data_IF_673551603063
#
_entry.id   IF_673551603063
#
_cell.length_a   1.000
_cell.length_b   1.000
_cell.length_c   1.000
_cell.angle_alpha   90.00
_cell.angle_beta   90.00
_cell.angle_gamma   90.00
#
_symmetry.space_group_name_H-M   'P 1'
#
loop_
_entity.id
_entity.type
_entity.pdbx_description
1 polymer ?
#
# COMPACT_ATOMS: atom_id res chain seq x y z
N UNK A 1 -0.14 -8.57 -14.40
CA UNK A 1 0.88 -7.57 -14.20
C UNK A 1 1.03 -5.98 -15.21
N UNK A 2 1.13 -4.86 -14.80
CA UNK A 2 1.10 -3.63 -15.31
C UNK A 2 2.86 -3.46 -16.30
N UNK A 3 3.15 -4.62 -16.41
CA UNK A 3 4.14 -4.38 -17.66
C UNK A 3 4.39 -4.02 -18.84
N UNK A 4 4.95 -3.10 -19.43
CA UNK A 4 5.38 -2.59 -20.54
C UNK A 4 6.42 -1.95 -21.30
N UNK A 5 7.12 -2.06 -20.24
CA UNK A 5 8.90 -2.01 -20.46
C UNK A 5 9.81 -2.60 -19.58
N UNK A 6 11.01 -2.85 -19.54
CA UNK A 6 12.14 -3.41 -18.86
C UNK A 6 11.70 -2.52 -17.35
N UNK A 7 11.69 -1.32 -17.21
CA UNK A 7 11.81 -0.56 -15.76
C UNK A 7 11.11 -0.72 -15.39
N UNK A 8 9.26 -1.42 -15.76
CA UNK A 8 8.61 -1.86 -15.03
C UNK A 8 8.66 -3.03 -14.15
N UNK A 9 9.33 -4.21 -15.05
CA UNK A 9 9.65 -5.39 -14.67
C UNK A 9 10.86 -5.15 -13.35
N UNK A 10 12.27 -3.79 -13.51
CA UNK A 10 12.98 -3.73 -12.34
C UNK A 10 11.91 -3.02 -11.13
N UNK A 11 11.36 -2.69 -11.32
CA UNK A 11 10.59 -1.75 -10.04
C UNK A 11 9.57 -3.54 -9.24
N UNK A 12 9.17 -3.63 -10.06
CA UNK A 12 8.13 -4.81 -9.55
C UNK A 12 9.55 -5.92 -8.71
N UNK A 13 10.58 -6.37 -9.22
CA UNK A 13 11.24 -7.23 -8.78
C UNK A 13 11.77 -6.86 -7.45
N UNK A 14 12.38 -5.23 -7.60
CA UNK A 14 12.76 -4.44 -6.26
C UNK A 14 11.82 -4.37 -5.39
N UNK A 15 10.50 -4.30 -5.95
CA UNK A 15 9.76 -3.65 -4.88
C UNK A 15 9.31 -4.95 -3.75
N UNK A 16 9.21 -5.93 -4.31
CA UNK A 16 8.98 -7.63 -3.99
C UNK A 16 10.22 -7.96 -3.29
N UNK A 17 11.50 -8.17 -3.65
CA UNK A 17 12.58 -8.34 -3.04
C UNK A 17 12.95 -7.20 -1.56
N UNK A 18 13.29 -5.97 -1.92
CA UNK A 18 13.72 -5.43 -1.37
C UNK A 18 12.78 -4.63 -0.35
N UNK A 19 11.38 -4.32 -0.67
CA UNK A 19 10.71 -3.33 -0.07
C UNK A 19 9.86 -4.41 0.85
N UNK A 20 10.18 -5.50 1.24
CA UNK A 20 9.73 -6.40 2.45
C UNK A 20 11.52 -7.09 3.30
N UNK A 21 11.95 -6.24 2.92
CA UNK A 21 13.40 -6.76 3.84
C UNK A 21 13.28 -5.85 5.35
N UNK A 22 13.76 -6.58 5.98
CA UNK A 22 13.23 -5.59 7.39
C UNK A 22 14.68 -4.66 7.42
N UNK A 23 14.60 -3.01 7.90
CA UNK A 23 15.74 -2.51 7.72
C UNK A 23 16.38 -3.39 9.09
N UNK A 24 16.26 -3.36 9.80
CA UNK A 24 16.94 -4.14 11.41
C UNK A 24 17.56 -5.23 11.09
N UNK A 25 17.36 -6.24 9.97
CA UNK A 25 18.52 -7.43 9.81
C UNK A 25 19.00 -6.89 8.32
N UNK A 26 20.05 -5.90 8.42
CA UNK A 26 21.20 -6.12 6.95
C UNK A 26 21.63 -7.55 6.93
N UNK A 27 20.87 -8.56 6.40
CA UNK A 27 21.21 -9.91 5.60
C UNK A 27 22.45 -9.10 4.13
N UNK A 28 23.11 -10.07 4.26
CA UNK A 28 23.94 -9.26 3.07
C UNK A 28 23.52 -9.06 1.82
N UNK A 29 23.70 -7.86 1.14
CA UNK A 29 22.78 -7.40 0.53
C UNK A 29 23.22 -8.78 -0.93
N UNK A 30 24.06 -9.12 -1.15
CA UNK A 30 23.83 -10.67 -1.96
C UNK A 30 22.78 -11.13 -2.48
N UNK A 31 22.25 -11.70 -1.41
CA UNK A 31 20.80 -12.63 -1.15
C UNK A 31 19.78 -11.92 -1.83
N UNK A 32 19.62 -10.74 -1.47
CA UNK A 32 18.65 -9.66 -2.25
C UNK A 32 18.66 -9.35 -3.75
N UNK A 33 20.15 -9.07 -3.83
CA UNK A 33 20.39 -8.85 -5.46
C UNK A 33 20.20 -10.08 -6.41
N UNK A 34 20.28 -11.24 -6.07
CA UNK A 34 20.74 -12.79 -6.38
C UNK A 34 18.72 -12.85 -6.87
N UNK A 35 17.87 -12.46 -5.91
CA UNK A 35 16.72 -13.24 -5.69
C UNK A 35 15.86 -12.36 -6.82
N UNK A 36 16.26 -10.84 -6.77
CA UNK A 36 15.75 -9.89 -7.57
C UNK A 36 16.45 -10.34 -8.58
N UNK A 37 17.53 -10.63 -9.42
CA UNK A 37 17.69 -11.05 -10.78
C UNK A 37 16.96 -12.41 -11.15
N UNK A 38 16.98 -13.32 -10.73
CA UNK A 38 15.71 -14.58 -10.65
C UNK A 38 14.50 -14.11 -10.63
N UNK A 39 13.91 -13.16 -10.18
CA UNK A 39 12.68 -12.75 -10.52
C UNK A 39 12.29 -12.36 -11.21
N UNK A 40 13.46 -11.40 -12.03
CA UNK A 40 13.22 -10.84 -13.09
C UNK A 40 13.68 -11.70 -14.25
N UNK A 41 14.05 -12.70 -14.28
CA UNK A 41 13.93 -13.81 -15.29
C UNK A 41 13.33 -14.51 -15.43
N UNK A 42 12.16 -14.62 -13.83
CA UNK A 42 11.07 -15.83 -14.57
C UNK A 42 10.25 -14.66 -15.14
N UNK A 43 10.17 -13.83 -14.76
CA UNK A 43 9.12 -12.76 -15.00
C UNK A 43 9.50 -12.73 -16.63
N UNK A 44 10.25 -11.90 -17.08
CA UNK A 44 10.58 -12.43 -18.92
C UNK A 44 10.21 -13.51 -19.42
N UNK A 45 10.72 -14.76 -18.65
CA UNK A 45 10.02 -16.08 -19.16
C UNK A 45 8.87 -16.16 -19.64
N UNK A 46 7.73 -15.68 -18.34
CA UNK A 46 6.64 -15.90 -18.50
C UNK A 46 6.32 -14.79 -19.18
N UNK A 47 6.63 -14.17 -19.60
CA UNK A 47 5.81 -12.84 -20.63
C UNK A 47 6.12 -13.36 -21.86
N UNK A 48 7.53 -14.32 -22.03
CA UNK A 48 7.85 -15.07 -23.50
C UNK A 48 7.06 -15.70 -23.76
N UNK A 49 6.83 -16.71 -23.03
CA UNK A 49 6.30 -18.43 -22.96
C UNK A 49 5.26 -18.81 -23.01
N UNK A 50 4.33 -17.42 -21.71
CA UNK A 50 2.87 -17.93 -21.72
C UNK A 50 2.02 -17.12 -22.02
N UNK A 51 0.75 -17.55 -22.16
CA UNK A 51 -0.80 -16.49 -22.24
C UNK A 51 -0.56 -15.66 -21.07
N UNK A 52 -1.20 -14.87 -21.44
CA UNK A 52 -1.65 -13.46 -20.06
C UNK A 52 -2.79 -14.03 -19.24
N UNK A 53 -3.15 -15.22 -19.38
CA UNK A 53 -3.69 -15.79 -17.76
C UNK A 53 -2.87 -16.52 -16.95
N UNK A 54 -1.60 -16.42 -17.59
CA UNK A 54 -0.48 -17.26 -16.86
C UNK A 54 0.81 -16.40 -16.39
N UNK A 55 0.52 -14.85 -17.09
CA UNK A 55 1.45 -14.31 -16.34
C UNK A 55 1.32 -13.44 -14.92
N UNK A 56 1.56 -13.87 -13.63
CA UNK A 56 1.30 -13.75 -12.74
C UNK A 56 2.27 -14.19 -11.59
N UNK A 57 2.25 -13.21 -10.36
CA UNK A 57 3.64 -13.74 -9.59
C UNK A 57 3.38 -14.52 -8.95
N UNK A 58 1.56 -15.54 -8.71
CA UNK A 58 2.04 -17.05 -8.37
C UNK A 58 2.43 -17.59 -9.58
N UNK A 59 2.09 -17.68 -10.81
CA UNK A 59 2.99 -18.77 -11.70
C UNK A 59 5.02 -18.41 -11.40
N UNK A 60 5.19 -17.14 -10.53
CA UNK A 60 6.63 -17.07 -10.27
C UNK A 60 6.70 -18.24 -9.30
N UNK A 61 5.87 -17.89 -8.11
CA UNK A 61 6.23 -19.12 -6.72
C UNK A 61 5.85 -20.40 -6.97
N UNK A 62 5.73 -20.86 -8.42
CA UNK A 62 5.55 -21.71 -8.60
C UNK A 62 6.31 -22.48 -9.23
N UNK A 63 7.14 -22.00 -10.35
CA UNK A 63 8.54 -21.96 -10.91
C UNK A 63 9.36 -22.28 -9.63
N UNK A 64 9.84 -21.43 -9.13
CA UNK A 64 10.57 -21.75 -8.06
C UNK A 64 10.46 -22.56 -7.39
N UNK A 65 9.32 -23.10 -6.95
CA UNK A 65 9.21 -24.54 -6.50
C UNK A 65 9.22 -25.39 -6.79
N UNK A 66 9.07 -25.49 -8.61
CA UNK A 66 9.22 -26.56 -9.59
C UNK A 66 10.81 -26.56 -9.39
N UNK A 67 11.28 -25.87 -9.45
CA UNK A 67 13.10 -25.91 -9.43
C UNK A 67 13.35 -26.42 -8.10
N UNK A 68 13.02 -26.63 -7.02
CA UNK A 68 13.52 -27.25 -5.69
C UNK A 68 13.03 -28.36 -5.35
N UNK A 69 12.21 -29.46 -6.28
CA UNK A 69 11.73 -30.52 -6.55
C UNK A 69 13.15 -31.26 -7.07
N UNK A 70 13.63 -32.10 -6.10
CA UNK A 70 15.29 -32.62 -6.52
C UNK A 70 14.93 -33.61 -6.99
N UNK A 71 16.04 -34.10 -8.28
CA UNK A 71 16.32 -35.34 -9.07
C UNK A 71 15.91 -35.35 -10.30
N UNK A 72 15.98 -34.75 -11.20
CA UNK A 72 16.12 -35.05 -12.21
C UNK A 72 16.64 -33.09 -12.99
N UNK A 73 17.36 -33.14 -12.94
CA UNK A 73 18.46 -31.68 -13.39
C UNK A 73 17.71 -30.22 -13.09
N UNK A 74 18.26 -29.52 -13.55
CA UNK A 74 18.00 -28.19 -13.27
C UNK A 74 16.88 -27.71 -13.65
N UNK A 75 15.57 -27.44 -13.34
CA UNK A 75 14.23 -27.31 -14.27
C UNK A 75 14.50 -25.91 -15.07
N UNK A 76 14.48 -25.01 -14.19
CA UNK A 76 15.14 -23.54 -14.71
C UNK A 76 16.21 -23.55 -15.81
N UNK A 77 16.98 -23.99 -15.75
CA UNK A 77 17.95 -24.16 -16.85
C UNK A 77 17.63 -24.82 -18.01
N UNK A 78 16.93 -25.72 -17.77
CA UNK A 78 16.10 -26.01 -19.14
C UNK A 78 15.20 -25.25 -19.67
N UNK A 79 14.39 -25.28 -19.17
CA UNK A 79 13.43 -23.90 -19.36
C UNK A 79 13.50 -22.61 -20.10
N UNK A 80 14.49 -22.21 -19.85
CA UNK A 80 15.53 -20.56 -19.68
C UNK A 80 16.48 -21.19 -20.99
N UNK A 81 16.71 -22.41 -21.19
CA UNK A 81 17.60 -22.73 -22.49
C UNK A 81 16.73 -23.12 -23.81
N UNK A 82 15.52 -22.76 -23.49
CA UNK A 82 14.61 -22.67 -24.96
C UNK A 82 14.33 -22.02 -24.98
N UNK A 83 14.93 -20.57 -24.72
CA UNK A 83 14.96 -19.29 -25.23
C UNK A 83 16.02 -19.09 -25.98
N UNK A 84 15.72 -17.93 -26.82
CA UNK A 84 17.14 -17.46 -27.68
C UNK A 84 18.60 -17.05 -26.54
N UNK A 85 19.50 -16.80 -26.95
CA UNK A 85 20.41 -16.93 -26.55
C UNK A 85 20.26 -15.16 -25.96
N UNK A 86 20.40 -14.60 -26.58
CA UNK A 86 20.23 -13.29 -26.14
C UNK A 86 18.78 -12.63 -25.00
N UNK A 87 18.15 -13.46 -25.21
CA UNK A 87 16.35 -13.24 -24.80
C UNK A 87 17.37 -12.77 -23.02
N UNK A 88 16.20 -11.48 -22.23
CA UNK A 88 16.44 -10.64 -21.38
C UNK A 88 17.16 -12.06 -19.71
N UNK A 89 15.25 -12.77 -20.17
CA UNK A 89 15.33 -14.09 -19.09
C UNK A 89 16.89 -14.85 -18.96
N UNK A 90 17.27 -15.11 -19.90
CA UNK A 90 18.17 -16.18 -20.08
C UNK A 90 19.54 -15.23 -19.41
N UNK A 91 19.43 -14.13 -20.16
CA UNK A 91 20.92 -13.23 -19.83
C UNK A 91 20.64 -13.26 -18.08
N UNK A 92 19.73 -12.87 -17.19
CA UNK A 92 19.77 -12.42 -16.09
C UNK A 92 20.09 -13.51 -14.95
N UNK A 93 18.80 -15.19 -16.08
CA UNK A 93 19.24 -16.02 -14.91
C UNK A 93 20.35 -16.85 -15.22
N UNK A 94 21.28 -16.72 -16.05
CA UNK A 94 22.84 -16.68 -16.18
C UNK A 94 23.79 -17.07 -15.05
N UNK A 95 23.67 -15.75 -14.35
CA UNK A 95 24.41 -14.92 -13.33
C UNK A 95 24.12 -16.06 -12.10
N UNK A 96 22.70 -16.56 -12.01
CA UNK A 96 22.44 -17.62 -10.64
C UNK A 96 22.86 -18.84 -11.16
N UNK A 97 22.58 -19.48 -12.53
CA UNK A 97 23.11 -20.81 -13.06
C UNK A 97 24.85 -20.88 -12.74
N UNK A 98 25.89 -19.86 -12.85
CA UNK A 98 26.97 -20.57 -12.36
C UNK A 98 27.57 -20.63 -10.89
N UNK A 99 26.10 -20.62 -10.22
CA UNK A 99 26.49 -20.25 -8.48
C UNK A 99 26.43 -21.75 -7.83
N UNK A 100 27.21 -22.17 -7.38
CA UNK A 100 27.38 -23.25 -6.64
C UNK A 100 25.95 -23.82 -6.13
N UNK A 101 25.79 -25.37 -6.28
CA UNK A 101 24.79 -26.21 -5.88
C UNK A 101 24.09 -25.53 -4.56
N UNK A 102 24.68 -25.32 -3.45
CA UNK A 102 24.23 -24.57 -1.98
C UNK A 102 23.96 -23.35 -2.14
N UNK A 103 24.35 -22.09 -2.81
CA UNK A 103 24.21 -21.24 -3.53
C UNK A 103 23.23 -20.98 -4.16
N UNK A 104 22.88 -21.95 -5.15
CA UNK A 104 21.99 -21.61 -6.00
C UNK A 104 20.88 -21.95 -4.99
N UNK A 105 20.54 -23.04 -4.31
CA UNK A 105 19.59 -23.57 -3.58
C UNK A 105 18.93 -22.48 -2.13
N UNK A 106 20.36 -21.63 -1.97
CA UNK A 106 19.93 -20.61 -1.19
C UNK A 106 19.09 -19.16 -2.07
N UNK A 107 19.50 -18.84 -3.13
CA UNK A 107 18.35 -18.11 -3.87
C UNK A 107 17.21 -18.28 -4.01
N UNK A 108 16.59 -19.52 -4.48
CA UNK A 108 15.44 -19.95 -4.35
C UNK A 108 15.03 -19.84 -3.49
N UNK A 109 15.56 -20.21 -2.21
CA UNK A 109 14.90 -20.34 -1.01
C UNK A 109 14.35 -18.61 -0.55
N UNK A 110 15.59 -18.14 -0.44
CA UNK A 110 15.61 -16.50 -0.35
C UNK A 110 13.95 -16.27 -1.05
N UNK A 111 14.26 -16.03 -2.72
CA UNK A 111 12.84 -15.77 -3.67
C UNK A 111 11.58 -16.42 -3.23
N UNK A 112 11.86 -18.03 -2.47
CA UNK A 112 10.74 -18.16 -2.47
C UNK A 112 9.64 -17.94 -1.20
N UNK A 113 10.48 -17.21 -0.16
CA UNK A 113 10.39 -16.62 1.29
C UNK A 113 9.44 -15.18 0.68
N UNK A 114 10.10 -14.47 -0.22
CA UNK A 114 9.24 -13.35 -0.74
C UNK A 114 8.47 -13.70 -1.12
N UNK A 115 8.16 -14.59 -2.42
CA UNK A 115 6.82 -14.79 -2.96
C UNK A 115 5.84 -15.46 -2.45
N UNK A 116 5.83 -16.43 -1.28
CA UNK A 116 5.49 -17.19 -0.42
C UNK A 116 3.47 -16.41 0.03
N UNK A 117 3.98 -15.15 -0.27
CA UNK A 117 2.44 -14.29 0.07
C UNK A 117 1.51 -14.87 -1.12
N UNK A 118 2.19 -14.72 -2.40
CA UNK A 118 1.29 -14.74 -3.50
C UNK A 118 0.77 -16.44 -3.69
N UNK A 119 0.84 -17.66 -2.82
CA UNK A 119 0.46 -18.48 -2.26
C UNK A 119 -0.91 -18.50 -1.85
N UNK A 120 -1.40 -17.12 -1.16
CA UNK A 120 -3.00 -17.64 -1.17
C UNK A 120 -3.60 -17.48 -1.96
N UNK A 121 -4.55 -17.68 -2.13
CA UNK A 121 -5.84 -17.92 -2.93
C UNK A 121 -6.42 -16.54 -3.22
N UNK A 122 -6.65 -15.78 -2.69
CA UNK A 122 -7.29 -14.42 -2.34
C UNK A 122 -6.22 -13.22 -2.97
N UNK A 123 -4.67 -13.23 -2.68
CA UNK A 123 -3.59 -12.57 -3.33
C UNK A 123 -3.99 -13.27 -4.86
N UNK A 124 -3.80 -14.65 -4.94
CA UNK A 124 -3.18 -15.21 -6.53
C UNK A 124 -4.41 -14.28 -7.07
N UNK A 125 -6.01 -14.53 -6.84
CA UNK A 125 -6.35 -13.86 -7.45
C UNK A 125 -6.91 -12.25 -7.85
N UNK A 126 -5.78 -11.67 -6.59
CA UNK A 126 -6.24 -9.56 -6.66
C UNK A 126 -5.38 -9.76 -8.05
N UNK A 127 -4.35 -10.02 -7.66
CA UNK A 127 -2.97 -9.73 -8.40
C UNK A 127 -2.79 -10.20 -10.01
N UNK A 128 -3.99 -12.01 -10.21
CA UNK A 128 -4.05 -12.33 -11.16
C UNK A 128 -4.28 -11.59 -12.70
N UNK A 129 -5.13 -10.40 -13.04
CA UNK A 129 -5.92 -9.64 -14.08
C UNK A 129 -5.61 -8.24 -13.83
N UNK A 130 -5.72 -7.23 -14.84
CA UNK A 130 -5.70 -5.91 -14.64
C UNK A 130 -7.07 -5.52 -14.90
N UNK A 131 -7.64 -4.69 -14.02
CA UNK A 131 -9.18 -4.69 -13.94
C UNK A 131 -8.83 -2.94 -14.19
N UNK A 132 -7.59 -2.16 -13.68
CA UNK A 132 -7.61 -0.98 -13.31
C UNK A 132 -5.87 -0.43 -14.44
N UNK A 133 -6.62 0.73 -15.36
CA UNK A 133 -5.36 1.23 -16.30
C UNK A 133 -5.30 2.52 -15.86
N UNK A 134 -3.72 2.58 -15.62
CA UNK A 134 -2.77 3.89 -14.31
C UNK A 134 -3.05 5.17 -15.26
N UNK A 135 -2.80 4.81 -16.57
CA UNK A 135 -3.08 6.19 -17.87
C UNK A 135 -4.10 6.90 -18.01
N UNK A 136 -5.21 6.02 -17.53
CA UNK A 136 -6.55 6.86 -17.47
C UNK A 136 -7.00 7.50 -16.50
N UNK A 137 -5.93 7.78 -15.24
CA UNK A 137 -6.10 8.19 -14.14
C UNK A 137 -5.49 10.01 -14.74
N UNK A 138 -4.25 9.87 -15.89
CA UNK A 138 -3.78 11.02 -16.24
C UNK A 138 -4.45 11.28 -17.09
N UNK A 139 -5.57 10.88 -18.01
CA UNK A 139 -6.08 10.99 -19.06
C UNK A 139 -7.10 11.83 -19.14
N UNK A 140 -8.41 10.90 -18.25
CA UNK A 140 -9.71 11.91 -18.10
C UNK A 140 -9.90 11.65 -16.44
N UNK A 141 -10.79 12.80 -15.98
CA UNK A 141 -11.20 12.87 -14.36
C UNK A 141 -11.57 11.39 -13.95
N UNK A 142 -10.55 10.97 -13.31
CA UNK A 142 -11.29 9.41 -12.67
C UNK A 142 -10.62 9.65 -11.01
N UNK A 143 -11.05 9.00 -10.14
CA UNK A 143 -11.08 9.23 -8.79
C UNK A 143 -10.66 7.74 -8.43
N UNK A 144 -9.81 7.11 -7.79
CA UNK A 144 -9.25 5.91 -6.80
C UNK A 144 -9.62 5.99 -6.00
N UNK A 145 -10.02 4.84 -5.25
CA UNK A 145 -10.24 4.90 -3.74
C UNK A 145 -9.22 3.62 -3.56
N UNK A 146 -8.19 3.70 -2.95
CA UNK A 146 -7.45 2.73 -2.06
C UNK A 146 -7.64 2.70 -0.96
N UNK A 147 -8.58 0.89 -0.03
CA UNK A 147 -8.86 1.07 1.20
C UNK A 147 -7.93 -0.05 1.66
N UNK A 148 -7.00 -0.29 2.30
CA UNK A 148 -6.49 -0.73 3.53
C UNK A 148 -6.82 -1.36 4.36
N UNK A 149 -6.74 -2.35 5.39
CA UNK A 149 -7.18 -2.81 6.54
C UNK A 149 -6.07 -2.14 7.61
N UNK A 150 -6.34 -1.61 8.16
CA UNK A 150 -5.27 -0.91 9.23
C UNK A 150 -5.02 -1.75 10.29
N UNK A 151 -5.47 -3.00 10.18
CA UNK A 151 -5.44 -4.32 11.36
C UNK A 151 -4.57 -5.27 11.13
N UNK A 152 -3.76 -5.07 9.87
CA UNK A 152 -2.76 -5.94 9.46
C UNK A 152 -2.07 -5.49 8.40
N UNK A 153 -0.57 -5.73 8.72
CA UNK A 153 0.03 -5.46 7.51
C UNK A 153 0.51 -6.59 6.75
N UNK A 154 -0.85 -7.59 6.38
CA UNK A 154 0.05 -8.99 5.60
C UNK A 154 -0.18 -8.61 3.90
N UNK A 155 -0.92 -7.39 4.01
CA UNK A 155 -1.29 -6.91 2.47
C UNK A 155 -0.53 -5.47 1.78
N UNK A 156 0.58 -5.13 2.94
CA UNK A 156 1.01 -3.52 2.85
C UNK A 156 2.12 -3.45 1.56
N UNK A 157 2.56 -5.04 1.35
CA UNK A 157 3.15 -5.09 0.31
C UNK A 157 2.66 -5.06 -1.18
N UNK A 158 1.29 -5.53 -1.07
CA UNK A 158 0.64 -5.18 -2.34
C UNK A 158 0.13 -3.34 -2.41
N UNK A 159 -0.03 -2.73 -1.61
CA UNK A 159 0.01 -1.12 -1.44
C UNK A 159 1.33 -0.48 -2.38
N UNK A 160 2.69 -1.28 -1.60
CA UNK A 160 3.56 -0.52 -2.06
C UNK A 160 3.83 -0.91 -3.65
N UNK A 161 3.58 -2.48 -4.28
CA UNK A 161 3.82 -2.58 -5.28
C UNK A 161 2.38 -1.38 -6.25
N UNK A 162 1.28 -1.36 -5.69
CA UNK A 162 0.69 -0.58 -6.54
C UNK A 162 0.60 1.18 -6.83
N UNK A 163 1.14 1.62 -5.80
CA UNK A 163 1.66 2.86 -5.81
C UNK A 163 2.63 3.19 -6.82
N UNK A 164 3.75 2.15 -6.41
CA UNK A 164 5.01 2.05 -7.41
C UNK A 164 4.84 1.67 -8.66
N UNK A 165 4.06 1.71 -9.29
CA UNK A 165 3.44 0.97 -10.49
C UNK A 165 2.83 2.09 -11.19
N UNK A 166 1.84 2.36 -10.11
CA UNK A 166 1.02 3.46 -10.65
C UNK A 166 1.41 4.82 -11.09
N UNK A 167 2.25 5.31 -9.94
CA UNK A 167 2.87 6.36 -9.60
C UNK A 167 4.12 6.29 -11.15
N UNK A 168 5.00 5.18 -11.47
CA UNK A 168 5.62 5.30 -12.45
C UNK A 168 5.17 5.54 -13.83
N UNK A 169 3.85 4.90 -14.09
CA UNK A 169 2.68 5.07 -15.00
C UNK A 169 2.90 6.54 -15.71
N UNK A 170 1.98 6.75 -14.45
CA UNK A 170 1.64 8.14 -14.57
C UNK A 170 3.13 8.80 -15.23
N UNK A 171 4.21 9.22 -14.48
CA UNK A 171 5.31 9.33 -15.09
C UNK A 171 5.98 9.01 -16.73
N UNK A 172 5.79 8.43 -16.80
CA UNK A 172 5.82 7.69 -17.98
C UNK A 172 4.82 8.49 -19.44
N UNK A 173 3.81 8.20 -18.90
CA UNK A 173 2.48 8.80 -19.44
C UNK A 173 2.57 10.10 -19.59
N UNK A 174 3.17 11.05 -18.58
CA UNK A 174 3.66 12.58 -18.67
C UNK A 174 4.73 12.82 -19.72
N UNK A 175 5.92 12.11 -19.39
CA UNK A 175 6.70 12.09 -20.47
C UNK A 175 6.14 11.84 -22.09
N UNK A 176 5.47 10.59 -22.16
CA UNK A 176 4.85 10.73 -23.37
C UNK A 176 4.00 11.82 -23.89
N UNK A 177 3.32 12.59 -23.31
CA UNK A 177 2.45 13.53 -23.12
C UNK A 177 2.74 14.95 -23.31
N UNK A 178 4.45 15.20 -23.70
CA UNK A 178 4.89 16.48 -23.68
C UNK A 178 5.43 16.90 -22.49
N UNK A 179 5.70 15.92 -21.86
CA UNK A 179 6.30 16.22 -20.25
C UNK A 179 5.21 16.93 -19.27
N UNK A 180 4.16 16.81 -18.96
CA UNK A 180 2.87 16.54 -18.18
C UNK A 180 1.61 16.16 -18.86
N UNK A 181 1.24 15.08 -17.47
CA UNK A 181 -0.14 15.12 -17.49
C UNK A 181 -1.68 15.87 -18.08
N UNK A 182 -2.23 15.85 -19.21
CA UNK A 182 -3.58 15.99 -19.47
C UNK A 182 -4.48 16.43 -18.32
N UNK A 183 -4.47 15.60 -17.25
CA UNK A 183 -5.30 16.19 -16.28
C UNK A 183 -4.17 15.93 -14.86
N UNK A 184 -4.39 17.18 -13.85
CA UNK A 184 -3.87 17.36 -13.07
C UNK A 184 -4.11 15.94 -12.22
N UNK A 185 -2.94 15.04 -11.11
CA UNK A 185 -3.33 14.17 -11.14
C UNK A 185 -3.12 14.61 -9.19
N UNK A 186 -3.64 14.15 -8.24
CA UNK A 186 -3.42 14.64 -6.68
C UNK A 186 -3.94 13.40 -6.16
N UNK A 187 -2.66 12.84 -5.20
CA UNK A 187 -2.32 11.62 -4.37
C UNK A 187 -2.38 11.75 -2.63
N UNK A 188 -3.59 11.99 -2.10
CA UNK A 188 -4.26 11.64 -0.92
C UNK A 188 -3.73 10.73 -0.08
N UNK A 189 -2.34 10.75 0.08
CA UNK A 189 -1.56 9.41 0.67
C UNK A 189 -2.08 9.47 2.83
N UNK A 190 -3.22 9.03 2.82
CA UNK A 190 -3.46 8.84 4.06
C UNK A 190 -2.51 7.81 4.82
N UNK A 191 -2.10 7.89 6.23
CA UNK A 191 -0.99 7.14 6.54
C UNK A 191 -0.04 6.70 6.22
N UNK A 192 0.68 7.24 5.12
CA UNK A 192 2.04 6.85 4.13
C UNK A 192 2.44 6.26 4.50
N UNK A 193 2.66 6.34 6.10
CA UNK A 193 4.14 5.26 6.35
C UNK A 193 3.71 3.85 6.12
N UNK A 194 2.30 3.74 6.72
CA UNK A 194 1.71 2.05 6.34
C UNK A 194 1.73 1.45 4.84
N UNK A 195 2.07 2.27 3.79
CA UNK A 195 1.75 1.92 2.38
C UNK A 195 3.53 1.28 2.32
N UNK A 196 4.29 0.83 2.93
CA UNK A 196 5.72 1.17 2.88
C UNK A 196 6.87 1.71 2.27
N UNK A 197 8.12 1.42 1.37
CA UNK A 197 8.91 2.33 0.97
C UNK A 197 8.44 2.20 -0.65
N UNK A 198 7.83 3.11 -1.01
CA UNK A 198 8.01 3.30 -2.61
C UNK A 198 9.43 3.45 -3.16
N UNK A 199 9.45 2.91 -3.79
CA UNK A 199 11.15 3.27 -4.73
C UNK A 199 11.47 4.07 -4.89
N UNK A 200 12.50 5.13 -4.63
CA UNK A 200 13.09 6.67 -5.40
C UNK A 200 11.54 7.62 -5.10
N UNK A 201 10.60 7.45 -4.09
CA UNK A 201 9.75 8.40 -3.67
C UNK A 201 10.35 9.68 -3.49
N UNK A 202 11.57 9.87 -2.95
CA UNK A 202 12.43 11.14 -2.48
C UNK A 202 12.41 11.80 -4.09
N UNK A 203 12.97 11.13 -4.84
CA UNK A 203 13.32 11.69 -6.36
C UNK A 203 12.18 12.14 -6.98
N UNK A 204 10.64 11.13 -6.87
CA UNK A 204 9.74 10.99 -7.42
C UNK A 204 8.85 12.82 -7.31
N UNK A 205 8.78 12.81 -5.79
CA UNK A 205 8.48 14.04 -5.36
C UNK A 205 8.63 15.13 -5.80
N UNK A 206 10.22 15.59 -5.98
CA UNK A 206 10.88 16.09 -6.38
C UNK A 206 10.74 16.78 -7.86
N UNK A 207 10.02 16.10 -8.74
CA UNK A 207 9.82 16.32 -10.12
C UNK A 207 8.65 16.07 -10.47
N UNK A 208 7.70 16.39 -9.45
CA UNK A 208 6.54 15.75 -9.02
C UNK A 208 5.55 16.37 -10.55
N UNK A 209 5.86 18.24 -9.75
CA UNK A 209 5.26 19.08 -9.92
C UNK A 209 5.10 19.40 -11.44
N UNK A 210 6.80 19.39 -12.69
CA UNK A 210 6.22 19.61 -13.74
C UNK A 210 5.65 18.70 -14.84
N UNK A 211 5.06 17.50 -14.02
CA UNK A 211 4.24 16.59 -14.76
C UNK A 211 2.66 16.92 -14.18
N UNK A 212 2.39 17.48 -13.42
CA UNK A 212 1.13 17.98 -12.89
C UNK A 212 0.96 16.49 -12.09
N UNK A 213 2.12 15.94 -10.84
CA UNK A 213 1.47 15.26 -9.75
C UNK A 213 1.71 16.16 -9.01
N UNK A 214 0.48 16.28 -7.67
CA UNK A 214 0.94 16.36 -6.40
C UNK A 214 0.76 15.38 -5.54
N UNK A 215 1.12 15.42 -4.26
CA UNK A 215 1.29 14.92 -3.03
C UNK A 215 0.97 14.94 -2.07
N UNK A 216 0.27 14.25 -1.64
CA UNK A 216 -0.75 15.14 0.07
C UNK A 216 0.05 13.84 0.67
N UNK A 217 1.09 14.20 2.20
CA UNK A 217 1.60 13.27 2.91
C UNK A 217 1.45 13.58 4.09
N UNK A 218 0.48 12.59 4.63
CA UNK A 218 -0.17 12.79 6.12
C UNK A 218 0.22 11.68 6.69
N UNK A 219 1.24 11.82 7.77
CA UNK A 219 1.92 11.19 8.96
C UNK A 219 1.01 11.32 10.54
N UNK A 220 1.33 10.51 11.31
CA UNK A 220 0.92 10.88 12.89
C UNK A 220 1.79 11.57 13.27
N UNK A 221 3.21 10.85 12.84
CA UNK A 221 4.18 11.95 13.25
C UNK A 221 5.55 11.47 12.09
N UNK A 222 6.69 12.21 12.45
CA UNK A 222 7.76 12.48 11.63
C UNK A 222 8.73 11.18 12.05
N UNK A 223 8.58 10.45 13.30
CA UNK A 223 9.56 9.01 13.23
C UNK A 223 9.00 7.69 12.39
N UNK A 224 7.43 8.03 11.99
CA UNK A 224 7.30 6.83 11.32
C UNK A 224 7.65 7.01 9.73
N UNK A 225 7.94 8.53 9.21
CA UNK A 225 8.87 8.24 7.85
C UNK A 225 9.90 7.97 7.98
N UNK A 226 10.94 8.62 8.78
CA UNK A 226 12.06 8.33 9.17
C UNK A 226 12.64 6.73 9.32
N UNK A 227 11.51 5.68 9.81
CA UNK A 227 11.79 4.58 9.85
C UNK A 227 11.59 4.02 8.77
N UNK A 228 10.94 4.38 7.69
CA UNK A 228 10.76 3.69 6.43
C UNK A 228 11.65 4.56 5.03
N UNK A 229 11.91 5.76 5.65
CA UNK A 229 13.06 6.52 4.39
C UNK A 229 14.30 7.14 4.76
N UNK A 230 14.83 6.25 5.99
CA UNK A 230 16.17 6.60 6.62
C UNK A 230 16.14 8.24 6.30
N UNK A 231 17.49 8.20 5.43
CA UNK A 231 18.39 9.66 5.55
C UNK A 231 17.30 10.30 4.35
N UNK A 232 16.74 9.55 3.37
CA UNK A 232 15.82 10.06 2.30
C UNK A 232 14.35 11.41 2.93
N UNK A 233 14.43 10.86 4.15
CA UNK A 233 12.80 11.60 4.48
C UNK A 233 13.12 12.87 5.05
N UNK A 234 13.88 13.76 5.15
CA UNK A 234 14.66 14.96 4.62
C UNK A 234 14.06 15.55 3.66
N UNK A 235 14.26 14.78 2.54
CA UNK A 235 14.34 15.23 1.41
C UNK A 235 12.67 15.04 0.77
N UNK A 236 12.00 13.71 1.56
CA UNK A 236 10.98 14.04 1.40
C UNK A 236 9.95 15.23 1.87
N UNK A 237 10.17 15.86 3.08
CA UNK A 237 9.74 16.65 3.63
C UNK A 237 9.95 18.11 3.49
N UNK A 238 11.28 17.86 2.90
CA UNK A 238 11.76 19.50 2.20
C UNK A 238 11.56 19.59 0.67
N UNK A 239 10.30 18.71 -0.26
CA UNK A 239 10.10 18.73 -1.22
C UNK A 239 8.72 19.25 -1.04
N UNK A 240 7.75 19.58 -0.16
CA UNK A 240 6.37 19.69 0.59
C UNK A 240 6.46 21.27 1.00
N UNK A 241 5.98 22.07 -0.80
CA UNK A 241 5.80 23.59 -0.28
C UNK A 241 4.99 24.10 0.87
N UNK A 242 3.97 23.11 1.22
CA UNK A 242 3.25 23.45 2.44
C UNK A 242 3.22 22.45 3.50
N UNK A 243 3.58 22.41 4.75
CA UNK A 243 3.46 21.52 5.72
C UNK A 243 2.26 22.04 6.92
N UNK A 244 1.58 20.99 7.04
CA UNK A 244 0.84 21.66 8.18
C UNK A 244 0.53 20.80 9.14
N UNK A 245 0.53 21.72 10.42
CA UNK A 245 0.67 20.48 11.76
C UNK A 245 -0.55 20.61 12.17
N UNK A 246 -0.88 19.82 12.96
CA UNK A 246 -2.59 19.27 13.43
C UNK A 246 -2.45 19.32 14.61
N UNK A 247 -1.12 18.83 15.81
CA UNK A 247 -0.58 18.29 17.31
C UNK A 247 -0.09 17.13 17.05
N UNK A 248 0.98 16.79 17.65
CA UNK A 248 1.50 15.67 17.94
C UNK A 248 1.85 15.37 19.71
N UNK A 249 2.17 14.15 19.98
CA UNK A 249 2.91 13.88 21.15
C UNK A 249 4.23 13.65 20.78
N UNK A 250 4.86 13.33 19.52
CA UNK A 250 6.12 12.77 19.50
C UNK A 250 6.48 13.68 19.92
N UNK A 251 8.06 13.96 21.19
CA UNK A 251 9.11 14.62 20.90
C UNK A 251 10.20 14.62 20.24
N UNK A 252 10.11 14.23 18.84
CA UNK A 252 10.75 14.79 18.07
C UNK A 252 10.14 15.73 16.67
N UNK A 253 8.78 14.98 16.69
CA UNK A 253 8.12 16.10 15.84
C UNK A 253 7.95 17.12 16.61
N UNK A 254 7.43 17.79 17.38
CA UNK A 254 7.36 18.78 18.32
C UNK A 254 8.61 19.61 18.26
N UNK A 255 9.56 19.02 18.74
CA UNK A 255 11.20 19.91 18.34
C UNK A 255 11.25 20.34 16.88
N UNK A 256 11.15 19.53 16.12
CA UNK A 256 10.95 19.79 14.79
C UNK A 256 10.29 20.86 13.95
N UNK A 257 9.13 20.87 14.60
CA UNK A 257 7.70 22.40 14.30
C UNK A 257 8.41 23.42 15.51
N UNK A 258 8.91 23.31 16.48
CA UNK A 258 9.02 24.32 17.67
C UNK A 258 10.94 25.35 16.61
N UNK A 259 11.29 24.57 15.93
CA UNK A 259 12.70 24.99 15.06
C UNK A 259 12.05 25.79 14.12
N UNK A 260 11.26 25.19 13.28
CA UNK A 260 10.79 25.76 12.08
C UNK A 260 10.12 27.25 12.29
N UNK A 261 9.49 26.82 13.51
CA UNK A 261 8.47 28.07 14.36
C UNK A 261 9.84 29.37 14.30
N UNK A 262 10.79 29.08 14.28
CA UNK A 262 12.09 30.08 14.36
C UNK A 262 12.07 30.85 15.91
N UNK A 263 12.43 31.82 16.58
CA UNK A 263 12.52 32.12 17.64
C UNK A 263 12.37 33.60 17.28
N UNK A 264 12.20 34.12 18.78
CA UNK A 264 11.97 36.02 19.02
C UNK A 264 12.40 36.12 20.54
N UNK A 265 12.69 37.54 19.95
CA UNK A 265 13.72 38.04 20.85
C UNK A 265 13.40 38.52 22.46
N UNK A 266 13.43 38.35 23.48
CA UNK A 266 12.38 38.60 24.41
C UNK A 266 13.85 39.51 25.27
N UNK A 267 13.22 40.61 25.88
CA UNK A 267 14.22 41.04 26.89
C UNK A 267 13.91 40.58 28.37
N UNK A 268 14.70 40.05 29.13
CA UNK A 268 14.28 39.93 30.05
C UNK A 268 15.32 40.54 31.60
N UNK A 269 14.26 41.06 32.80
CA UNK A 269 14.17 41.90 33.42
C UNK A 269 15.45 41.64 34.56
N UNK A 270 16.37 40.84 34.98
CA UNK A 270 16.56 40.65 36.33
C UNK A 270 16.87 41.73 37.59
N UNK A 271 16.26 41.62 38.14
CA UNK A 271 16.69 42.24 39.94
C UNK A 271 17.43 41.71 40.49
N UNK A 272 18.48 42.31 41.02
CA UNK A 272 19.06 41.73 42.40
C UNK A 272 19.33 43.11 43.40
N UNK A 273 18.59 42.43 44.28
CA UNK A 273 18.88 43.38 45.98
C UNK A 273 20.01 42.81 46.44
N UNK A 274 21.18 43.75 46.82
CA UNK A 274 22.03 43.19 47.82
C UNK A 274 21.57 44.25 49.10
N UNK A 275 21.43 42.90 49.92
CA UNK A 275 21.37 43.48 51.69
C UNK A 275 22.42 43.62 52.37
N UNK A 276 23.41 44.55 52.45
CA UNK A 276 24.89 44.69 53.59
C UNK A 276 24.32 44.61 54.62
N UNK A 277 24.63 43.87 55.31
CA UNK A 277 24.43 43.54 56.62
C UNK A 277 25.27 45.02 58.00
N UNK A 278 25.36 45.82 57.01
CA UNK A 278 26.39 46.83 58.26
C UNK A 278 25.74 48.56 58.01
N UNK A 279 25.12 48.63 56.82
CA UNK A 279 24.93 49.93 56.26
C UNK A 279 23.27 49.54 55.42
N UNK A 280 22.73 50.85 56.11
CA UNK A 280 21.26 51.16 55.60
C UNK A 280 21.33 51.44 54.21
N UNK A 281 21.92 51.03 53.16
CA UNK A 281 21.54 51.23 51.43
C UNK A 281 21.49 50.23 51.06
N UNK A 282 20.05 50.34 50.49
CA UNK A 282 19.75 48.73 49.40
C UNK A 282 20.17 49.62 47.94
N UNK A 283 21.14 48.78 47.53
CA UNK A 283 21.83 48.97 46.42
C UNK A 283 20.49 47.59 45.26
N UNK A 284 19.63 48.66 44.76
CA UNK A 284 19.14 48.18 43.39
C UNK A 284 20.04 48.00 42.01
N UNK A 285 20.31 46.41 41.32
CA UNK A 285 20.87 46.67 40.19
C UNK A 285 19.34 46.22 39.17
N UNK A 286 19.77 46.47 38.38
CA UNK A 286 18.81 45.97 37.04
C UNK A 286 19.73 45.64 35.85
N UNK A 287 19.45 44.43 35.59
CA UNK A 287 20.46 43.98 34.76
C UNK A 287 19.35 43.52 33.77
N UNK A 288 19.39 44.17 31.98
CA UNK A 288 18.86 43.80 31.24
C UNK A 288 19.58 42.62 29.82
N UNK A 289 18.84 41.44 30.27
CA UNK A 289 19.67 40.63 29.59
C UNK A 289 18.59 40.43 27.88
N UNK A 290 19.15 40.41 26.88
CA UNK A 290 18.52 40.21 25.69
C UNK A 290 18.65 38.52 25.55
N UNK A 291 17.72 37.63 25.51
CA UNK A 291 17.74 36.39 25.02
C UNK A 291 16.99 36.00 23.97
N UNK A 292 17.39 34.77 22.92
CA UNK A 292 16.64 34.29 21.89
C UNK A 292 15.59 33.33 22.93
N UNK A 293 14.39 33.35 22.50
CA UNK A 293 13.25 32.04 23.24
C UNK A 293 12.43 31.46 21.86
N UNK A 294 12.08 30.55 21.62
CA UNK A 294 11.32 29.80 20.95
C UNK A 294 10.02 30.47 20.50
N UNK A 295 9.51 30.82 19.50
CA UNK A 295 8.43 31.46 19.01
C UNK A 295 7.24 30.39 20.20
N UNK A 296 7.13 29.29 19.87
CA UNK A 296 6.26 28.11 20.73
C UNK A 296 7.34 26.89 21.12
N UNK A 297 7.56 26.75 22.10
CA UNK A 297 8.49 25.82 22.72
C UNK A 297 7.71 24.25 22.17
N UNK A 298 8.37 22.89 22.76
CA UNK A 298 8.02 22.08 22.27
C UNK A 298 6.62 21.72 23.51
N UNK A 299 7.10 22.06 24.48
CA UNK A 299 5.75 21.82 25.32
C UNK A 299 4.48 22.77 24.86
N UNK A 300 4.73 23.77 24.81
CA UNK A 300 3.56 24.68 24.01
C UNK A 300 2.84 24.10 22.67
N UNK A 301 3.58 23.20 22.18
CA UNK A 301 3.58 22.65 20.78
C UNK A 301 2.63 21.42 21.11
N UNK A 302 2.92 20.73 21.86
CA UNK A 302 2.05 19.55 22.64
C UNK A 302 0.93 20.12 23.17
N UNK A 303 1.26 20.66 23.76
CA UNK A 303 0.02 21.77 24.39
C UNK A 303 -1.36 22.29 23.56
N UNK A 304 -0.79 22.67 21.95
CA UNK A 304 -1.81 23.17 21.00
C UNK A 304 -3.40 22.78 21.12
N UNK A 305 -4.20 24.07 21.44
CA UNK A 305 -5.58 23.36 21.31
C UNK A 305 -5.71 22.77 20.26
N UNK A 306 -6.64 21.60 20.34
CA UNK A 306 -7.14 20.31 18.95
C UNK A 306 -7.91 21.04 18.38
N UNK A 307 -8.49 22.60 18.60
CA UNK A 307 -9.59 23.00 17.37
C UNK A 307 -8.46 23.87 16.35
N UNK A 308 -6.79 24.33 16.89
CA UNK A 308 -5.99 25.04 16.38
C UNK A 308 -5.10 23.86 15.12
N UNK A 309 -4.38 24.54 14.16
CA UNK A 309 -3.66 24.22 13.59
C UNK A 309 -2.04 25.32 12.75
N UNK A 310 -1.23 24.83 12.78
CA UNK A 310 0.24 25.74 12.02
C UNK A 310 0.06 25.06 10.68
N UNK A 311 0.31 26.02 9.70
CA UNK A 311 0.47 25.99 8.27
C UNK A 311 1.81 26.72 8.08
N UNK A 312 2.94 26.03 7.79
CA UNK A 312 4.04 26.34 6.99
C UNK A 312 3.96 26.49 5.96
N UNK A 313 4.29 27.71 5.02
CA UNK A 313 4.11 28.11 3.72
C UNK A 313 5.34 28.71 3.10
N UNK A 314 5.92 27.83 1.98
CA UNK A 314 7.49 28.67 1.53
C UNK A 314 7.20 29.53 1.11
N UNK A 315 8.39 30.59 1.74
CA UNK A 315 8.14 31.99 1.65
C UNK A 315 7.40 32.76 2.36
N UNK A 316 6.41 32.05 3.16
CA UNK A 316 5.42 32.92 3.89
C UNK A 316 5.59 32.87 5.72
N UNK A 317 5.40 33.76 6.82
CA UNK A 317 5.63 33.59 8.09
C UNK A 317 4.78 32.97 8.27
N UNK A 318 4.66 31.30 9.13
CA UNK A 318 4.17 30.27 9.94
C UNK A 318 2.35 30.92 10.22
N UNK A 319 1.47 30.07 10.30
CA UNK A 319 0.11 31.04 10.39
C UNK A 319 -0.46 29.78 11.18
N UNK A 320 -1.00 30.66 12.55
CA UNK A 320 -1.65 29.82 12.94
C UNK A 320 -3.52 29.70 12.99
N UNK A 321 -4.06 29.14 12.68
CA UNK A 321 -5.44 28.94 12.55
C UNK A 321 -6.45 27.60 13.02
N UNK A 322 -7.62 28.28 12.84
CA UNK A 322 -8.45 27.35 13.65
C UNK A 322 -8.55 25.67 12.49
N UNK A 323 -8.78 24.77 12.67
CA UNK A 323 -8.93 23.47 11.97
C UNK A 323 -10.29 23.81 10.92
N UNK A 324 -10.07 23.09 9.53
CA UNK A 324 -11.54 23.18 9.06
C UNK A 324 -12.17 21.51 9.46
N UNK A 325 -12.96 21.69 10.25
CA UNK A 325 -14.31 20.43 10.35
C UNK A 325 -15.08 20.87 9.43
N UNK A 326 -15.21 19.78 8.24
CA UNK A 326 -16.17 19.82 7.02
C UNK A 326 -17.82 19.45 7.69
N UNK A 327 -17.89 19.17 8.52
CA UNK A 327 -19.18 18.55 9.02
C UNK A 327 -20.07 20.10 9.77
N UNK A 328 -18.97 20.93 9.99
CA UNK A 328 -19.49 21.86 10.76
C UNK A 328 -20.21 23.21 9.17
N UNK A 329 -19.68 22.49 8.22
CA UNK A 329 -20.08 23.43 6.67
C UNK A 329 -21.35 22.84 6.05
N UNK A 330 -21.53 23.41 5.00
CA UNK A 330 -22.72 23.24 4.29
C UNK A 330 -22.01 21.67 3.31
N UNK A 331 -20.61 21.35 3.00
CA UNK A 331 -20.41 20.28 2.43
C UNK A 331 -20.49 18.94 3.20
N UNK A 332 -21.22 18.70 4.14
CA UNK A 332 -21.91 17.55 4.69
C UNK A 332 -23.31 17.03 3.53
N UNK A 333 -24.03 18.17 3.22
CA UNK A 333 -25.16 18.23 2.59
C UNK A 333 -24.95 17.77 1.38
N UNK A 334 -23.51 18.05 0.55
CA UNK A 334 -23.23 17.38 -0.62
C UNK A 334 -22.72 16.45 -0.33
N UNK A 335 -22.16 15.59 0.81
CA UNK A 335 -21.47 14.51 0.71
C UNK A 335 -22.76 13.18 1.16
N UNK A 336 -23.41 14.02 1.65
CA UNK A 336 -24.84 12.56 1.53
C UNK A 336 -25.87 12.94 0.76
N UNK A 337 -26.13 13.55 -0.57
CA UNK A 337 -26.08 13.60 -1.80
C UNK A 337 -25.59 12.22 -2.70
N UNK A 338 -24.60 11.88 -2.16
CA UNK A 338 -23.39 11.40 -3.00
C UNK A 338 -23.16 9.87 -2.61
N UNK A 339 -23.90 10.16 -1.21
CA UNK A 339 -23.80 8.33 -0.36
C UNK A 339 -23.64 7.20 -1.25
N UNK A 340 -23.21 6.47 -1.55
CA UNK A 340 -23.01 4.98 -1.91
C UNK A 340 -23.24 3.92 -0.73
N UNK A 341 -23.63 3.28 -1.08
CA UNK A 341 -24.41 1.67 -0.15
C UNK A 341 -22.74 1.25 -0.88
N UNK A 342 -22.49 0.21 0.55
CA UNK A 342 -21.44 -0.90 0.00
C UNK A 342 -21.72 -2.19 -1.11
N UNK A 343 -23.34 -2.13 -1.37
CA UNK A 343 -24.40 -3.29 -2.39
C UNK A 343 -24.31 -2.36 -3.54
N UNK A 344 -23.64 -1.12 -4.05
CA UNK A 344 -23.98 -1.14 -4.95
C UNK A 344 -22.72 -0.95 -5.87
N UNK A 345 -21.91 -2.05 -5.61
CA UNK A 345 -20.53 -2.08 -6.14
C UNK A 345 -20.77 -3.05 -6.93
N UNK A 346 -20.99 -3.03 -8.36
CA UNK A 346 -21.27 -4.21 -9.28
C UNK A 346 -19.80 -5.08 -9.16
N UNK A 347 -20.29 -6.56 -9.24
CA UNK A 347 -18.77 -7.50 -9.34
C UNK A 347 -17.76 -7.09 -11.02
N UNK A 348 -16.70 -7.23 -10.75
CA UNK A 348 -16.19 -6.90 -11.85
C UNK A 348 -15.46 -8.25 -12.14
N UNK A 349 -15.98 -8.33 -13.41
CA UNK A 349 -15.71 -9.30 -14.11
C UNK A 349 -13.82 -9.39 -14.53
N UNK A 350 -13.17 -10.70 -13.42
CA UNK A 350 -12.02 -10.36 -13.33
C UNK A 350 -11.20 -11.38 -14.92
N UNK A 351 -12.08 -11.75 -15.38
CA UNK A 351 -12.05 -13.26 -16.81
C UNK A 351 -11.28 -13.93 -15.97
N UNK A 352 -10.40 -15.01 -16.50
CA UNK A 352 -10.03 -16.28 -16.89
C UNK A 352 -8.53 -16.14 -16.24
N UNK A 353 -8.10 -17.18 -15.66
CA UNK A 353 -6.72 -16.95 -14.83
C UNK A 353 -6.50 -18.22 -14.24
N UNK A 354 -4.85 -18.64 -14.36
CA UNK A 354 -4.30 -19.91 -13.72
C UNK A 354 -2.93 -19.83 -13.38
N UNK A 355 -2.57 -20.68 -12.65
CA UNK A 355 -1.14 -20.92 -12.18
C UNK A 355 -0.48 -21.53 -13.46
N UNK A 356 0.97 -21.15 -13.77
CA UNK A 356 1.48 -21.75 -14.62
C UNK A 356 2.19 -22.90 -13.71
N UNK A 357 1.85 -24.43 -14.36
CA UNK A 357 2.68 -25.37 -13.44
C UNK A 357 3.51 -26.23 -14.57
N UNK A 358 4.73 -26.09 -14.76
CA UNK A 358 5.96 -26.53 -15.69
C UNK A 358 5.64 -28.35 -15.66
N UNK A 359 5.14 -28.78 -14.66
CA UNK A 359 5.05 -29.86 -14.98
C UNK A 359 3.66 -30.82 -15.16
N UNK A 360 2.51 -30.13 -15.30
CA UNK A 360 1.25 -29.99 -15.75
C UNK A 360 0.81 -28.98 -16.47
N UNK A 361 1.42 -28.60 -17.63
CA UNK A 361 1.07 -26.80 -18.55
C UNK A 361 -0.15 -27.57 -18.71
N UNK A 362 -1.34 -26.27 -18.82
CA UNK A 362 -2.31 -26.47 -19.24
C UNK A 362 -2.53 -26.13 -20.94
N UNK A 363 -2.80 -27.52 -21.46
CA UNK A 363 -3.53 -27.72 -23.26
C UNK A 363 -4.36 -27.48 -23.69
N UNK A 364 -4.83 -26.01 -24.03
CA UNK A 364 -6.00 -25.71 -24.51
C UNK A 364 -6.65 -26.87 -25.41
N UNK A 365 -7.54 -28.22 -24.82
CA UNK A 365 -8.37 -28.72 -26.05
C UNK A 365 -8.84 -28.05 -26.97
N UNK A 366 -7.83 -28.54 -28.64
CA UNK A 366 -8.94 -27.94 -29.56
C UNK A 366 -10.06 -28.25 -29.81
N UNK A 367 -10.87 -28.02 -29.36
CA UNK A 367 -12.50 -28.55 -29.91
C UNK A 367 -12.46 -28.46 -31.19
N UNK A 368 -12.40 -29.68 -31.49
CA UNK A 368 -12.34 -30.83 -32.86
C UNK A 368 -14.14 -30.35 -32.97
N UNK A 369 -14.58 -29.74 -33.69
CA UNK A 369 -15.74 -29.41 -34.54
C UNK A 369 -16.28 -30.90 -35.12
N UNK A 370 -16.66 -32.08 -34.61
CA UNK A 370 -16.59 -33.03 -35.85
C UNK A 370 -16.38 -34.73 -34.67
N UNK A 371 -17.77 -34.37 -34.14
CA UNK A 371 -17.80 -36.07 -33.23
C UNK A 371 -18.73 -36.48 -31.89
N UNK A 372 -19.93 -36.55 -32.00
CA UNK A 372 -20.22 -36.99 -30.47
C UNK A 372 -19.67 -38.03 -29.94
N UNK A 373 -18.65 -37.76 -29.07
CA UNK A 373 -18.19 -38.20 -28.00
C UNK A 373 -19.00 -38.17 -26.86
N UNK A 374 -20.19 -39.27 -26.65
CA UNK A 374 -20.50 -38.85 -25.32
C UNK A 374 -19.56 -38.81 -24.09
N UNK A 375 -19.59 -38.08 -23.28
CA UNK A 375 -18.47 -38.12 -22.52
C UNK A 375 -19.81 -38.90 -21.36
N UNK A 376 -18.72 -40.13 -20.62
CA UNK A 376 -19.54 -41.13 -19.96
C UNK A 376 -18.83 -40.31 -18.67
N UNK A 377 -19.97 -39.94 -17.65
CA UNK A 377 -19.55 -39.20 -16.69
C UNK A 377 -19.14 -40.55 -15.69
N UNK A 378 -17.96 -40.33 -14.37
CA UNK A 378 -17.56 -41.39 -13.64
C UNK A 378 -19.17 -42.01 -13.06
N UNK A 379 -20.15 -41.13 -13.12
CA UNK A 379 -21.40 -41.93 -12.35
C UNK A 379 -21.92 -43.12 -13.30
N UNK A 380 -21.97 -42.83 -14.23
CA UNK A 380 -22.33 -43.80 -15.41
C UNK A 380 -21.73 -45.43 -15.13
N UNK A 381 -20.33 -45.68 -14.53
CA UNK A 381 -19.83 -46.44 -13.84
C UNK A 381 -20.40 -47.41 -12.60
N UNK A 382 -20.92 -46.92 -11.89
CA UNK A 382 -21.61 -46.95 -10.74
C UNK A 382 -23.38 -47.56 -10.52
N UNK A 383 -23.81 -47.76 -11.63
CA UNK A 383 -25.41 -48.20 -12.25
C UNK A 383 -24.89 -49.61 -12.20
N UNK A 384 -25.22 -50.14 -10.43
CA UNK A 384 -26.08 -51.73 -10.35
C UNK A 384 -26.10 -51.48 -8.98
N UNK A 385 -27.19 -51.44 -8.62
CA UNK A 385 -28.05 -52.00 -6.98
C UNK A 385 -28.96 -50.44 -6.50
N UNK A 386 -29.77 -50.15 -6.94
CA UNK A 386 -31.30 -49.53 -6.92
C UNK A 386 -31.90 -50.19 -6.37
N UNK A 387 -32.17 -50.80 -4.67
CA UNK A 387 -33.68 -50.77 -4.49
C UNK A 387 -34.57 -49.63 -5.03
N UNK A 388 -35.85 -49.77 -5.61
CA UNK A 388 -36.71 -48.79 -5.95
C UNK A 388 -37.56 -48.78 -4.56
N UNK A 389 -37.25 -47.46 -4.19
CA UNK A 389 -38.64 -46.81 -2.65
C UNK A 389 -38.78 -45.32 -3.44
N UNK A 390 -40.20 -45.11 -3.54
CA UNK A 390 -40.49 -43.71 -3.78
C UNK A 390 -40.90 -43.22 -2.95
N UNK A 391 -40.15 -41.79 -2.15
CA UNK A 391 -40.89 -41.18 -2.00
C UNK A 391 -40.43 -39.74 -1.95
N UNK A 392 -41.19 -38.90 -2.32
CA UNK A 392 -41.02 -36.89 -2.49
C UNK A 392 -40.30 -36.69 -1.46
N UNK A 393 -39.47 -36.21 -1.40
CA UNK A 393 -38.63 -35.11 -0.95
C UNK A 393 -38.33 -33.35 -1.22
N UNK A 394 -39.29 -33.12 -2.11
CA UNK A 394 -39.12 -32.12 -2.92
C UNK A 394 -39.34 -30.26 -1.84
N UNK A 395 -39.79 -30.81 -0.29
CA UNK A 395 -40.24 -30.05 0.21
C UNK A 395 -39.91 -29.39 1.32
N UNK A 396 -38.35 -29.87 2.10
CA UNK A 396 -37.84 -29.48 3.07
C UNK A 396 -36.42 -28.75 2.96
N UNK A 397 -36.51 -28.93 1.40
CA UNK A 397 -35.23 -27.56 1.32
C UNK A 397 -35.41 -26.43 1.50
N UNK A 398 -36.69 -25.74 1.21
CA UNK A 398 -37.11 -23.93 1.25
C UNK A 398 -37.56 -24.00 2.49
N UNK A 399 -37.71 -24.82 3.42
CA UNK A 399 -37.93 -24.39 4.77
C UNK A 399 -37.17 -23.65 6.05
N UNK A 400 -35.57 -24.99 5.43
CA UNK A 400 -34.15 -24.26 6.06
C UNK A 400 -33.86 -23.15 5.70
N UNK A 401 -33.97 -22.39 4.16
CA UNK A 401 -33.54 -20.92 4.33
C UNK A 401 -34.22 -20.01 4.54
N UNK A 402 -35.48 -19.99 4.74
CA UNK A 402 -36.21 -19.25 5.18
C UNK A 402 -36.17 -19.28 6.74
N UNK A 403 -35.69 -20.08 7.34
CA UNK A 403 -35.79 -19.74 8.86
C UNK A 403 -34.21 -19.32 8.95
N UNK A 404 -33.49 -19.71 8.45
CA UNK A 404 -31.97 -18.92 8.31
C UNK A 404 -32.00 -17.53 8.32
N UNK A 405 -32.39 -16.82 7.58
CA UNK A 405 -32.89 -15.37 6.90
C UNK A 405 -33.98 -14.47 7.84
N UNK A 406 -34.37 -15.23 8.74
CA UNK A 406 -34.91 -14.96 9.61
C UNK A 406 -34.67 -14.72 11.36
N UNK A 407 -33.70 -15.40 11.73
CA UNK A 407 -32.90 -15.41 12.90
C UNK A 407 -31.89 -14.43 12.49
N UNK A 408 -30.99 -14.28 11.18
CA UNK A 408 -30.30 -13.06 10.81
C UNK A 408 -30.96 -11.73 10.86
N UNK A 409 -31.89 -11.56 10.12
CA UNK A 409 -32.65 -10.12 10.29
C UNK A 409 -33.10 -9.84 11.80
N UNK A 410 -33.41 -10.96 12.71
CA UNK A 410 -33.99 -10.10 14.22
C UNK A 410 -32.46 -10.51 14.85
N UNK A 411 -31.49 -10.98 14.58
CA UNK A 411 -30.19 -10.36 15.38
C UNK A 411 -29.75 -9.64 15.41
N UNK A 412 -29.96 -9.03 13.96
CA UNK A 412 -28.84 -7.66 13.46
C UNK A 412 -30.13 -6.56 13.93
N UNK A 413 -31.21 -6.69 13.83
CA UNK A 413 -32.04 -5.90 14.69
C UNK A 413 -32.03 -5.42 15.88
N UNK A 414 -31.71 -6.42 16.85
CA UNK A 414 -31.79 -6.44 18.41
C UNK A 414 -30.49 -5.87 18.27
N UNK A 415 -29.43 -5.91 18.20
CA UNK A 415 -28.25 -5.77 18.11
C UNK A 415 -28.34 -3.97 17.88
N UNK A 416 -28.61 -3.56 16.46
CA UNK A 416 -28.85 -2.43 16.39
C UNK A 416 -29.63 -1.20 17.47
N UNK A 417 -30.63 -2.35 18.25
CA UNK A 417 -31.10 -1.42 19.02
C UNK A 417 -30.81 -0.96 20.33
N UNK A 418 -29.60 -2.74 21.07
CA UNK A 418 -28.79 -2.27 22.05
C UNK A 418 -27.89 -1.21 21.62
N UNK A 419 -27.63 -0.96 20.13
CA UNK A 419 -26.08 0.01 19.92
C UNK A 419 -26.82 1.77 20.08
N UNK A 420 -28.18 1.67 20.03
CA UNK A 420 -28.92 2.54 19.91
C UNK A 420 -29.06 3.14 21.70
N UNK A 421 -29.47 2.50 22.22
CA UNK A 421 -29.78 2.18 23.72
C UNK A 421 -28.47 2.51 23.99
N UNK A 422 -27.42 2.30 24.06
CA UNK A 422 -25.94 2.47 24.43
C UNK A 422 -25.84 3.82 23.98
N UNK A 423 -26.01 4.28 23.22
CA UNK A 423 -25.47 5.55 22.33
C UNK A 423 -26.63 6.90 23.09
N UNK A 424 -27.69 6.31 23.29
CA UNK A 424 -28.28 7.66 23.93
C UNK A 424 -28.17 7.72 25.18
N UNK A 425 -27.92 6.19 26.42
CA UNK A 425 -27.15 6.54 27.26
C UNK A 425 -25.55 7.11 27.26
N UNK A 426 -24.98 6.86 27.01
CA UNK A 426 -23.77 7.74 26.47
C UNK A 426 -23.62 9.45 26.14
N UNK A 427 -24.56 9.66 25.10
CA UNK A 427 -24.39 11.00 24.80
C UNK A 427 -25.55 11.69 24.93
N UNK A 428 -26.58 11.22 25.54
CA UNK A 428 -27.95 11.50 25.67
C UNK A 428 -29.27 11.70 24.35
N UNK A 429 -30.23 12.01 24.71
CA UNK A 429 -31.23 11.17 23.57
C UNK A 429 -31.02 12.97 22.63
N UNK A 430 -31.08 12.65 21.52
CA UNK A 430 -31.08 14.01 20.47
C UNK A 430 -32.39 14.29 20.35
N UNK A 431 -32.94 15.14 20.94
CA UNK A 431 -33.94 16.28 20.50
C UNK A 431 -34.28 16.62 19.39
N UNK A 432 -35.34 15.97 18.63
CA UNK A 432 -35.73 16.27 17.36
C UNK A 432 -36.36 17.94 17.70
N UNK A 433 -36.07 18.54 16.70
CA UNK A 433 -36.27 19.97 16.40
C UNK A 433 -36.40 20.00 15.13
#
# INVERSE_FOLDING_TARGET
MHIQNEIDVDIIANTIVKGQSDVQNQADPYWDDMAEMLLKALIYYLLATRPEEEQSLSSCAELVRAANNNGAGNLLTELMNQLPYDHPARMFYKSIEIAPEKTYSSILSSLQSKLGKFDSKEIAELTSTNTINFEDIGRKKTAVYVISSDTHAAYDFLLTIFFSQMIQRLYDFADLSGGALPQPTYFILDEFANIGRIPDFDKKISTSRSRKISFSVILQNLDQLEAVYEKSHETIIGNCDTTLFLGSNSQKTVEYFSKELGEKTINRDSWSTSKDKHMWKQGFSKQEQVMARALMTPDELRRLDNDLCIIFEKGVKPIKAPKYYYFKYNTVKLVNQYMCSHNDIDPIDRGKWRKYNPYNPYVEESVDKGGDTKIESLDDLFEDDKPTDNTDNSLLENDFLEENNKEEEILTYDIQKELEAKFDELFGALEED
#
